data_IF_048071721541
#
_entry.id   IF_048071721541
#
_cell.length_a   1.000
_cell.length_b   1.000
_cell.length_c   1.000
_cell.angle_alpha   90.00
_cell.angle_beta   90.00
_cell.angle_gamma   90.00
#
_symmetry.space_group_name_H-M   'P 1'
#
loop_
_entity.id
_entity.type
_entity.pdbx_description
1 polymer ?
#
# COMPACT_ATOMS: atom_id res chain seq x y z
N UNK A 1 -23.99 16.92 0.10
CA UNK A 1 -23.23 16.49 1.11
C UNK A 1 -21.92 15.87 -0.16
N UNK A 2 -21.78 16.27 -1.29
CA UNK A 2 -21.07 15.75 -2.10
C UNK A 2 -19.21 16.36 -2.06
N UNK A 3 -19.68 17.55 -1.56
CA UNK A 3 -18.90 18.68 -1.68
C UNK A 3 -17.78 18.55 -0.65
N UNK A 4 -18.22 17.60 0.58
CA UNK A 4 -17.69 17.34 2.10
C UNK A 4 -16.80 16.30 1.81
N UNK A 5 -16.51 15.38 0.51
CA UNK A 5 -16.06 14.17 0.48
C UNK A 5 -15.33 14.80 -0.93
N UNK A 6 -15.14 15.47 -1.22
CA UNK A 6 -14.23 15.82 -2.72
C UNK A 6 -13.17 16.46 -1.84
N UNK A 7 -13.58 17.56 -1.09
CA UNK A 7 -12.67 18.47 -0.31
C UNK A 7 -11.51 17.18 0.45
N UNK A 8 -12.10 16.06 1.04
CA UNK A 8 -11.51 15.48 1.94
C UNK A 8 -10.24 14.37 1.26
N UNK A 9 -10.84 14.23 0.14
CA UNK A 9 -10.51 13.09 -0.91
C UNK A 9 -9.32 14.04 -1.43
N UNK A 10 -9.33 15.09 -1.58
CA UNK A 10 -7.65 16.22 -2.25
C UNK A 10 -7.15 16.38 -1.62
N UNK A 11 -7.43 16.69 -0.10
CA UNK A 11 -6.35 16.68 1.39
C UNK A 11 -5.57 15.37 1.37
N UNK A 12 -6.42 14.14 1.43
CA UNK A 12 -5.61 12.23 1.59
C UNK A 12 -5.00 12.91 0.42
N UNK A 13 -5.28 12.81 -0.69
CA UNK A 13 -4.26 12.72 -1.95
C UNK A 13 -2.95 13.84 -1.93
N UNK A 14 -2.88 14.69 -1.11
CA UNK A 14 -1.93 15.40 -1.23
C UNK A 14 -0.97 15.05 0.06
N UNK A 15 -1.62 14.47 1.44
CA UNK A 15 -1.44 13.72 2.37
C UNK A 15 -0.18 12.40 2.02
N UNK A 16 -1.09 11.50 0.85
CA UNK A 16 -0.32 10.30 0.55
C UNK A 16 0.93 10.42 -0.42
N UNK A 17 2.04 9.43 0.06
CA UNK A 17 2.71 9.06 -0.68
C UNK A 17 2.33 9.03 -1.98
N UNK A 18 3.04 9.02 -3.13
CA UNK A 18 3.28 8.27 -4.47
C UNK A 18 4.08 7.32 -4.88
N UNK A 19 3.56 6.28 -5.22
CA UNK A 19 5.01 5.07 -5.01
C UNK A 19 5.56 5.13 -6.17
N UNK A 20 7.29 5.65 -6.58
CA UNK A 20 7.98 6.25 -7.41
C UNK A 20 8.07 5.46 -8.31
N UNK A 21 7.85 5.90 -9.84
CA UNK A 21 7.86 4.95 -10.80
C UNK A 21 8.98 3.70 -11.52
N UNK A 22 9.92 3.98 -10.72
CA UNK A 22 11.41 3.33 -10.57
C UNK A 22 10.84 2.03 -10.18
N UNK A 23 9.96 1.82 -9.10
CA UNK A 23 9.45 0.53 -8.79
C UNK A 23 8.49 -0.31 -9.79
N UNK A 24 7.70 0.49 -10.18
CA UNK A 24 7.03 -0.17 -11.42
C UNK A 24 8.07 -1.06 -12.45
N UNK A 25 9.16 -0.17 -13.04
CA UNK A 25 9.98 -0.61 -13.64
C UNK A 25 10.95 -1.85 -13.09
N UNK A 26 11.00 -1.31 -11.99
CA UNK A 26 11.86 -3.02 -10.89
C UNK A 26 11.20 -4.13 -11.56
N UNK A 27 9.79 -3.88 -10.93
CA UNK A 27 8.56 -4.88 -10.82
C UNK A 27 8.67 -5.85 -12.29
N UNK A 28 8.63 -4.65 -13.08
CA UNK A 28 8.30 -5.36 -14.64
C UNK A 28 9.46 -6.02 -15.13
N UNK A 29 10.96 -5.27 -14.75
CA UNK A 29 12.26 -5.97 -14.80
C UNK A 29 12.12 -7.45 -14.46
N UNK A 30 11.36 -8.36 -13.47
CA UNK A 30 11.16 -9.62 -12.91
C UNK A 30 10.67 -10.12 -13.83
N UNK A 31 9.79 -9.66 -14.35
CA UNK A 31 8.68 -10.52 -15.23
C UNK A 31 9.10 -11.13 -16.58
N UNK A 32 8.74 -12.14 -16.88
CA UNK A 32 9.32 -12.71 -18.44
C UNK A 32 9.08 -12.24 -19.55
N UNK A 33 7.83 -11.30 -19.50
CA UNK A 33 7.45 -10.27 -20.45
C UNK A 33 7.71 -8.73 -20.00
N UNK A 34 8.83 -7.90 -20.71
CA UNK A 34 9.74 -6.76 -20.34
C UNK A 34 8.79 -6.11 -20.75
N UNK A 35 7.20 -6.19 -21.42
CA UNK A 35 6.89 -5.19 -22.16
C UNK A 35 5.18 -4.51 -21.03
N UNK A 36 5.50 -4.16 -19.57
CA UNK A 36 4.30 -3.28 -18.52
C UNK A 36 4.68 -2.24 -19.46
N UNK A 37 3.75 -1.83 -20.91
CA UNK A 37 3.22 -1.02 -21.02
C UNK A 37 1.67 -0.54 -20.42
N UNK A 38 1.08 0.73 -20.35
CA UNK A 38 0.21 1.25 -19.92
C UNK A 38 -1.15 0.87 -21.01
N UNK A 39 -1.56 -0.54 -20.76
CA UNK A 39 -2.56 -1.05 -21.48
C UNK A 39 -3.66 -0.35 -21.47
N UNK A 40 -4.86 -1.04 -22.03
CA UNK A 40 -6.33 -0.76 -21.71
C UNK A 40 -6.53 -1.03 -20.21
N UNK A 41 -7.35 0.03 -19.47
CA UNK A 41 -7.79 -0.65 -18.41
C UNK A 41 -8.87 -1.69 -18.33
N UNK A 42 -9.20 -2.60 -17.82
CA UNK A 42 -10.28 -3.47 -17.49
C UNK A 42 -11.01 -3.53 -16.17
N UNK A 43 -11.74 -2.79 -15.71
CA UNK A 43 -13.07 -2.73 -14.72
C UNK A 43 -13.37 -4.31 -14.48
N UNK A 44 -13.27 -5.03 -13.64
CA UNK A 44 -13.95 -6.38 -13.33
C UNK A 44 -14.47 -6.23 -11.69
N UNK A 45 -15.66 -6.37 -11.67
CA UNK A 45 -16.58 -6.58 -10.66
C UNK A 45 -16.33 -8.46 -10.50
N UNK A 46 -15.98 -8.69 -9.12
CA UNK A 46 -16.14 -10.57 -9.12
C UNK A 46 -17.27 -10.25 -7.68
N UNK A 47 -18.56 -10.84 -7.79
CA UNK A 47 -19.34 -10.88 -6.66
C UNK A 47 -18.56 -11.88 -5.85
N UNK A 48 -19.09 -12.16 -4.35
CA UNK A 48 -18.91 -12.94 -3.48
C UNK A 48 -19.15 -14.48 -3.60
N UNK A 49 -19.84 -14.62 -4.47
CA UNK A 49 -20.94 -16.02 -5.10
C UNK A 49 -20.12 -16.56 -5.93
N UNK A 50 -19.23 -15.82 -6.90
CA UNK A 50 -18.65 -16.25 -7.97
C UNK A 50 -17.28 -17.00 -7.60
N UNK A 51 -17.81 -18.38 -8.53
CA UNK A 51 -16.42 -19.07 -7.80
C UNK A 51 -15.66 -18.51 -8.63
N UNK A 52 -14.01 -19.81 -7.83
CA UNK A 52 -12.54 -19.19 -8.35
C UNK A 52 -12.26 -19.77 -10.10
N UNK A 53 -12.80 -20.71 -10.52
CA UNK A 53 -13.20 -20.99 -12.23
C UNK A 53 -13.64 -19.99 -13.11
N UNK A 54 -14.84 -19.34 -12.60
CA UNK A 54 -15.39 -18.24 -13.22
C UNK A 54 -14.67 -16.91 -13.05
N UNK A 55 -14.02 -17.12 -12.23
CA UNK A 55 -13.08 -15.93 -11.79
C UNK A 55 -11.89 -15.58 -13.07
N UNK A 56 -11.63 -16.79 -12.96
CA UNK A 56 -10.46 -17.09 -13.62
C UNK A 56 -11.12 -17.27 -15.26
N UNK A 57 -11.69 -17.70 -15.64
CA UNK A 57 -12.33 -17.25 -17.07
C UNK A 57 -12.31 -15.90 -17.06
N UNK A 58 -13.18 -14.98 -16.49
CA UNK A 58 -13.47 -13.71 -17.00
C UNK A 58 -12.26 -13.03 -17.03
N UNK A 59 -11.40 -13.11 -16.30
CA UNK A 59 -9.92 -12.55 -16.53
C UNK A 59 -9.02 -12.72 -17.18
N UNK A 60 -9.68 -13.74 -18.24
CA UNK A 60 -8.75 -14.37 -19.44
C UNK A 60 -7.99 -15.95 -19.65
N UNK A 61 -8.15 -16.53 -18.22
CA UNK A 61 -7.80 -17.83 -18.25
C UNK A 61 -6.84 -17.95 -17.71
N UNK A 62 -6.01 -19.08 -17.36
CA UNK A 62 -5.45 -19.85 -16.10
C UNK A 62 -3.64 -19.01 -17.27
N UNK A 63 -2.74 -18.31 -16.32
CA UNK A 63 -1.17 -18.41 -17.10
C UNK A 63 -1.46 -17.39 -17.62
N UNK A 64 -1.79 -16.63 -17.60
CA UNK A 64 -2.25 -15.07 -18.10
C UNK A 64 -1.85 -13.79 -17.81
N UNK A 65 -1.66 -13.82 -16.25
CA UNK A 65 -0.80 -12.33 -15.89
C UNK A 65 0.26 -12.23 -15.58
N UNK A 66 1.48 -11.32 -16.12
CA UNK A 66 2.82 -11.38 -15.69
C UNK A 66 3.01 -10.64 -14.50
N UNK A 67 2.29 -9.91 -13.69
CA UNK A 67 2.43 -9.39 -12.75
C UNK A 67 1.15 -9.13 -11.73
N UNK A 68 1.05 -9.60 -10.65
CA UNK A 68 -0.02 -9.09 -9.64
C UNK A 68 0.90 -7.89 -8.59
N UNK A 69 0.22 -6.90 -8.50
CA UNK A 69 0.43 -5.91 -7.43
C UNK A 69 -0.52 -5.58 -6.14
N UNK A 70 -0.33 -5.43 -5.06
CA UNK A 70 -1.04 -5.59 -3.91
C UNK A 70 -0.21 -4.66 -2.80
N UNK A 71 -1.03 -3.43 -2.83
CA UNK A 71 -0.52 -2.09 -2.70
C UNK A 71 -1.58 -1.68 -1.34
N UNK A 72 -0.82 -2.17 -0.12
CA UNK A 72 -1.51 -1.81 1.48
C UNK A 72 -2.34 -3.12 1.63
N UNK A 73 -3.25 -3.52 0.62
CA UNK A 73 -4.94 -4.25 0.87
C UNK A 73 -4.52 -5.72 1.91
N UNK A 74 -3.66 -6.33 1.75
CA UNK A 74 -3.30 -7.58 2.22
C UNK A 74 -4.04 -8.06 3.05
N UNK A 75 -4.38 -6.89 4.25
CA UNK A 75 -5.05 -7.23 5.49
C UNK A 75 -6.53 -7.34 5.39
N UNK A 76 -7.00 -6.96 4.12
CA UNK A 76 -8.26 -7.38 4.20
C UNK A 76 -8.78 -9.26 3.39
N UNK A 77 -7.36 -9.47 2.90
CA UNK A 77 -7.79 -10.87 1.81
C UNK A 77 -7.61 -12.17 2.61
N UNK A 78 -8.23 -13.05 2.25
CA UNK A 78 -7.97 -14.43 1.95
C UNK A 78 -6.94 -14.75 1.90
N UNK A 79 -5.98 -14.97 2.66
CA UNK A 79 -5.01 -15.51 1.80
C UNK A 79 -4.67 -16.93 0.95
N UNK A 80 -5.18 -18.01 1.80
CA UNK A 80 -5.35 -18.91 0.64
C UNK A 80 -6.07 -19.43 0.08
N UNK A 81 -6.90 -18.43 -0.51
CA UNK A 81 -7.95 -18.23 -1.51
C UNK A 81 -7.13 -17.65 -2.55
N UNK A 82 -6.32 -16.44 -2.24
CA UNK A 82 -5.82 -15.31 -2.68
C UNK A 82 -4.90 -15.63 -3.24
N UNK A 83 -3.70 -16.63 -2.57
CA UNK A 83 -2.74 -17.39 -3.01
C UNK A 83 -2.90 -18.39 -4.40
N UNK A 84 -3.50 -19.56 -3.72
CA UNK A 84 -4.40 -20.22 -4.69
C UNK A 84 -4.89 -19.37 -6.65
N UNK A 85 -5.74 -18.59 -6.50
CA UNK A 85 -5.88 -17.63 -7.54
C UNK A 85 -5.03 -17.11 -8.00
N UNK A 86 -3.86 -16.12 -6.93
CA UNK A 86 -2.65 -15.62 -8.24
C UNK A 86 -2.01 -16.67 -8.41
N UNK A 87 -1.66 -17.79 -7.73
CA UNK A 87 -0.88 -18.84 -8.60
C UNK A 87 -1.31 -19.30 -9.84
N UNK A 88 -2.79 -19.74 -9.83
CA UNK A 88 -3.41 -19.93 -11.29
C UNK A 88 -3.37 -19.00 -12.47
N UNK A 89 -3.53 -17.77 -12.13
CA UNK A 89 -3.37 -16.46 -12.85
C UNK A 89 -1.79 -16.27 -13.29
N UNK A 90 -0.89 -16.28 -12.75
CA UNK A 90 0.40 -15.89 -12.99
C UNK A 90 1.14 -16.47 -14.25
N UNK A 91 1.26 -15.73 -15.18
CA UNK A 91 1.69 -16.79 -16.34
C UNK A 91 3.35 -17.55 -15.72
N UNK A 92 3.75 -19.06 -16.38
CA UNK A 92 4.61 -19.65 -15.77
C UNK A 92 5.48 -20.43 -17.02
N UNK A 93 6.66 -20.17 -16.99
CA UNK A 93 7.47 -19.61 -15.40
C UNK A 93 7.51 -17.67 -15.80
N UNK A 94 7.96 -17.42 -14.71
CA UNK A 94 7.89 -15.94 -14.35
C UNK A 94 7.32 -15.01 -14.62
N UNK A 95 5.95 -15.60 -13.84
CA UNK A 95 4.36 -14.03 -13.72
C UNK A 95 4.94 -14.01 -11.54
N UNK A 96 5.26 -12.64 -11.75
CA UNK A 96 5.55 -12.28 -10.34
C UNK A 96 3.89 -11.69 -9.19
N UNK A 97 3.97 -11.94 -8.38
CA UNK A 97 3.42 -11.33 -7.27
C UNK A 97 4.61 -10.21 -6.08
N UNK A 98 3.88 -9.11 -6.32
CA UNK A 98 4.24 -7.83 -5.25
C UNK A 98 3.10 -7.48 -4.56
N UNK A 99 3.66 -7.62 -3.04
CA UNK A 99 3.30 -7.07 -1.78
C UNK A 99 3.92 -5.77 -1.62
N UNK A 100 3.18 -4.92 -1.04
CA UNK A 100 3.56 -3.33 -0.68
C UNK A 100 3.17 -2.37 -0.13
N UNK A 101 3.47 -1.61 1.17
CA UNK A 101 2.84 -0.87 1.95
C UNK A 101 3.38 0.48 1.76
N UNK A 102 2.53 1.44 2.24
CA UNK A 102 3.02 3.35 2.45
C UNK A 102 3.02 3.90 3.95
N UNK A 103 2.97 2.79 5.12
CA UNK A 103 1.79 3.82 5.95
C UNK A 103 2.58 3.93 6.55
N UNK A 104 4.56 4.07 6.77
CA UNK A 104 5.54 4.13 8.23
C UNK A 104 5.96 5.53 7.50
N UNK A 105 5.40 6.73 8.38
CA UNK A 105 6.28 8.19 8.52
C UNK A 105 8.08 7.59 9.08
N UNK A 106 8.96 8.66 8.76
CA UNK A 106 10.16 8.10 9.50
C UNK A 106 10.16 8.62 10.97
N UNK A 107 10.96 7.87 11.76
CA UNK A 107 11.60 7.78 13.13
C UNK A 107 11.09 8.72 14.11
N UNK A 108 11.29 10.22 13.30
CA UNK A 108 11.28 11.57 14.06
C UNK A 108 9.54 11.46 14.10
N UNK A 109 8.85 11.21 12.98
CA UNK A 109 7.52 11.52 13.17
C UNK A 109 6.47 10.26 13.28
N UNK A 110 7.55 9.46 13.42
CA UNK A 110 6.66 8.33 14.22
C UNK A 110 6.18 8.12 15.73
N UNK A 111 7.03 8.80 16.47
CA UNK A 111 6.38 9.31 17.89
C UNK A 111 5.04 9.62 17.58
N UNK A 112 4.73 10.69 16.95
CA UNK A 112 3.60 11.47 16.77
C UNK A 112 2.45 10.70 16.17
N UNK A 113 2.96 9.93 15.50
CA UNK A 113 1.95 8.98 14.85
C UNK A 113 1.28 7.74 15.39
N UNK A 114 2.05 7.52 16.85
CA UNK A 114 1.68 6.31 17.57
C UNK A 114 0.45 6.69 18.22
N UNK A 115 0.85 7.77 18.62
CA UNK A 115 -0.55 8.30 19.56
C UNK A 115 -1.99 7.82 18.80
N UNK A 116 -2.78 8.45 17.65
CA UNK A 116 -3.59 8.13 16.77
C UNK A 116 -3.76 6.48 16.31
N UNK A 117 -2.58 5.56 16.28
CA UNK A 117 -2.52 4.38 15.68
C UNK A 117 -2.58 3.59 17.32
N UNK A 118 -2.65 3.72 18.61
CA UNK A 118 -2.92 2.98 19.11
C UNK A 118 -4.29 3.19 19.61
N UNK A 119 -5.06 4.63 19.58
CA UNK A 119 -6.51 4.72 20.05
C UNK A 119 -7.27 4.27 19.30
N UNK A 120 -7.39 4.23 17.91
CA UNK A 120 -7.72 3.42 16.68
C UNK A 120 -7.43 1.75 16.52
N UNK A 121 -6.69 0.94 17.33
CA UNK A 121 -6.00 0.09 16.87
C UNK A 121 -7.34 -0.95 17.69
N UNK A 122 -8.19 -0.75 18.69
CA UNK A 122 -9.69 -1.36 18.67
C UNK A 122 -10.93 -1.31 17.46
N UNK A 123 -10.64 -0.79 16.19
CA UNK A 123 -11.44 -0.69 15.38
C UNK A 123 -10.32 -1.68 14.27
N UNK A 124 -9.59 -1.92 13.94
CA UNK A 124 -8.67 -2.63 13.19
C UNK A 124 -9.18 -4.04 13.01
N UNK A 125 -9.08 -4.44 11.55
CA UNK A 125 -9.81 -5.87 11.53
C UNK A 125 -8.22 -6.43 11.38
N UNK A 126 -8.74 -7.79 12.05
CA UNK A 126 -7.45 -9.07 12.57
C UNK A 126 -6.49 -8.73 11.47
N UNK A 127 -6.71 -9.01 10.26
CA UNK A 127 -5.67 -8.76 9.11
C UNK A 127 -4.44 -7.70 9.12
N UNK A 128 -5.05 -6.56 9.81
CA UNK A 128 -4.28 -5.56 9.85
C UNK A 128 -2.72 -5.50 10.71
N UNK A 129 -2.71 -6.50 11.47
CA UNK A 129 -1.22 -6.99 11.60
C UNK A 129 -0.27 -7.52 11.08
N UNK A 130 -0.43 -7.50 9.89
CA UNK A 130 0.38 -7.63 8.93
C UNK A 130 1.16 -6.63 8.20
N UNK A 131 0.02 -5.25 8.04
CA UNK A 131 0.71 -4.20 7.53
C UNK A 131 0.93 -3.40 8.40
N UNK A 132 1.05 -3.60 9.98
CA UNK A 132 1.41 -3.31 11.12
C UNK A 132 3.10 -3.22 11.79
N UNK A 133 2.95 -4.93 11.48
CA UNK A 133 4.07 -5.54 11.36
C UNK A 133 4.86 -5.91 9.95
N UNK A 134 4.73 -4.67 8.92
CA UNK A 134 5.53 -4.24 7.82
C UNK A 134 5.87 -5.76 7.28
N UNK A 135 4.59 -6.67 7.24
CA UNK A 135 4.83 -8.31 6.40
C UNK A 135 5.88 -9.02 7.10
N UNK A 136 6.50 -8.54 7.95
CA UNK A 136 7.58 -9.61 8.51
C UNK A 136 7.08 -11.20 8.98
N UNK A 137 5.31 -11.00 9.69
CA UNK A 137 4.71 -12.36 9.39
C UNK A 137 3.74 -12.70 8.76
N UNK A 138 3.77 -12.27 7.46
CA UNK A 138 3.21 -12.94 6.46
C UNK A 138 3.59 -13.68 5.84
N UNK A 139 2.78 -15.03 5.45
CA UNK A 139 2.94 -16.07 4.71
C UNK A 139 2.98 -15.69 3.67
N UNK A 140 4.01 -16.18 3.01
CA UNK A 140 4.63 -15.62 1.48
C UNK A 140 4.80 -17.03 0.64
N UNK A 141 4.50 -18.00 -0.24
CA UNK A 141 4.65 -18.93 0.08
C UNK A 141 4.98 -19.05 -1.71
N UNK A 142 5.87 -18.21 -2.06
CA UNK A 142 6.18 -17.74 -3.18
C UNK A 142 7.80 -17.49 -2.92
N UNK A 143 8.48 -18.24 -4.60
CA UNK A 143 10.01 -18.22 -4.49
C UNK A 143 10.93 -16.68 -4.53
N UNK A 144 11.53 -16.31 -3.65
CA UNK A 144 11.61 -15.07 -3.92
C UNK A 144 12.57 -14.82 -4.69
N UNK A 145 12.56 -13.45 -5.70
CA UNK A 145 13.64 -12.69 -6.78
C UNK A 145 14.07 -11.42 -6.30
N UNK A 146 14.31 -12.15 -4.55
CA UNK A 146 15.42 -11.08 -4.33
C UNK A 146 15.26 -9.66 -3.85
N UNK A 147 13.72 -9.36 -4.01
CA UNK A 147 13.17 -8.09 -3.42
C UNK A 147 12.19 -8.12 -2.44
N UNK A 148 13.07 -8.90 -1.30
CA UNK A 148 12.19 -9.39 -0.32
C UNK A 148 11.40 -10.64 0.02
N UNK A 149 11.88 -11.42 1.24
CA UNK A 149 10.84 -12.81 0.79
C UNK A 149 10.26 -12.44 2.35
N UNK A 150 9.33 -14.00 2.63
CA UNK A 150 8.55 -14.28 4.08
C UNK A 150 9.76 -14.21 4.82
N UNK A 151 9.61 -13.78 5.61
CA UNK A 151 10.65 -13.37 7.34
C UNK A 151 11.36 -11.60 7.20
N UNK A 152 11.72 -11.91 5.80
CA UNK A 152 12.67 -10.49 5.45
C UNK A 152 12.01 -9.93 4.73
N UNK A 153 11.18 -8.86 4.80
CA UNK A 153 10.58 -8.14 3.69
C UNK A 153 11.11 -6.98 3.19
N UNK A 154 11.57 -6.59 2.23
CA UNK A 154 12.53 -5.18 1.61
C UNK A 154 12.26 -4.10 2.09
N UNK A 155 12.73 -3.20 2.98
CA UNK A 155 12.49 -1.69 2.74
C UNK A 155 12.76 -0.88 2.62
N UNK A 156 11.68 0.21 1.75
CA UNK A 156 12.14 0.91 0.87
C UNK A 156 11.82 2.04 1.44
N UNK A 157 12.18 3.08 0.65
CA UNK A 157 11.72 4.90 0.95
C UNK A 157 11.40 5.70 -0.29
N UNK A 158 10.18 5.84 0.07
CA UNK A 158 9.04 7.07 -0.64
C UNK A 158 9.64 8.40 -0.44
N UNK A 159 10.00 9.16 -0.49
CA UNK A 159 10.04 10.81 -0.44
C UNK A 159 9.15 11.40 -0.75
N UNK A 160 8.43 12.31 0.12
CA UNK A 160 7.31 13.00 -0.08
C UNK A 160 7.27 14.46 0.63
N UNK A 161 7.10 15.61 -0.25
CA UNK A 161 7.28 16.62 -0.15
C UNK A 161 6.11 17.33 0.70
N UNK A 162 5.84 17.52 1.99
CA UNK A 162 4.63 18.16 2.92
C UNK A 162 4.64 19.45 3.66
N UNK A 163 3.74 19.68 3.40
CA UNK A 163 3.56 21.17 3.77
C UNK A 163 2.90 21.22 5.67
N UNK A 164 3.70 21.53 6.03
CA UNK A 164 2.73 21.86 7.73
C UNK A 164 1.23 22.33 7.76
N UNK A 165 0.89 23.18 6.85
CA UNK A 165 -0.63 23.11 6.58
C UNK A 165 -1.19 21.84 6.64
N UNK A 166 -1.25 20.81 5.69
CA UNK A 166 -1.79 19.43 6.01
C UNK A 166 -2.01 18.90 6.67
N UNK A 167 -1.37 19.36 8.34
CA UNK A 167 -2.02 18.92 9.07
C UNK A 167 -3.01 19.91 10.52
N UNK A 168 -3.27 20.87 10.05
CA UNK A 168 -4.00 21.56 10.00
C UNK A 168 -5.23 21.64 9.30
N UNK A 169 -5.07 21.25 8.15
CA UNK A 169 -6.55 20.95 7.08
C UNK A 169 -6.78 19.66 7.43
N UNK A 170 -5.99 18.64 7.79
CA UNK A 170 -7.00 17.28 8.52
C UNK A 170 -8.29 17.51 9.06
N UNK A 171 -7.47 18.40 10.75
CA UNK A 171 -8.41 18.55 11.88
C UNK A 171 -9.31 19.51 11.43
N UNK A 172 -9.08 20.69 10.41
CA UNK A 172 -10.86 21.20 9.77
C UNK A 172 -11.82 20.27 9.06
N UNK A 173 -11.09 19.52 8.38
CA UNK A 173 -12.01 18.25 8.26
C UNK A 173 -12.54 17.30 8.33
N UNK A 174 -12.64 17.38 9.97
CA UNK A 174 -13.27 16.65 11.32
C UNK A 174 -12.46 15.16 11.25
N UNK A 175 -11.00 14.69 10.72
CA UNK A 175 -10.37 14.07 11.26
C UNK A 175 -9.78 13.71 12.83
N UNK A 176 -10.73 13.85 13.45
CA UNK A 176 -10.79 13.80 14.75
C UNK A 176 -9.68 13.14 15.33
N UNK A 177 -8.66 11.77 14.64
CA UNK A 177 -7.66 11.42 15.34
C UNK A 177 -6.39 12.61 15.64
N UNK A 178 -6.43 13.83 15.35
CA UNK A 178 -5.54 14.61 15.44
C UNK A 178 -6.00 15.62 16.79
N UNK A 179 -5.30 15.70 17.93
CA UNK A 179 -6.04 16.28 18.55
C UNK A 179 -5.38 17.68 18.65
N UNK A 180 -5.53 19.31 19.10
CA UNK A 180 -5.08 20.06 18.74
C UNK A 180 -3.40 19.88 19.16
N UNK A 181 -3.11 19.67 20.07
CA UNK A 181 -1.70 19.21 20.86
C UNK A 181 -0.87 18.53 20.06
N UNK A 182 -1.27 17.67 19.65
CA UNK A 182 -0.49 17.19 18.15
C UNK A 182 -0.16 17.76 17.13
N UNK A 183 -1.32 18.62 16.20
CA UNK A 183 -1.01 19.24 15.86
C UNK A 183 -0.06 20.60 15.80
N UNK A 184 0.05 21.18 17.36
CA UNK A 184 1.30 22.08 17.43
C UNK A 184 2.42 21.29 17.85
N UNK A 185 2.31 20.10 17.97
CA UNK A 185 3.84 19.62 18.08
C UNK A 185 4.33 19.60 16.79
N UNK A 186 3.48 18.97 15.65
CA UNK A 186 3.83 18.98 14.40
C UNK A 186 4.33 20.17 13.85
N UNK A 187 3.27 20.92 13.78
CA UNK A 187 4.03 22.46 13.04
C UNK A 187 5.20 23.05 14.28
N UNK A 188 5.24 23.04 15.25
CA UNK A 188 6.70 23.25 16.37
C UNK A 188 7.72 22.16 15.12
N UNK A 189 7.53 21.27 14.95
CA UNK A 189 9.07 19.89 14.24
C UNK A 189 8.99 20.27 13.01
N UNK A 190 7.91 21.32 12.37
CA UNK A 190 8.44 22.00 10.78
C UNK A 190 8.82 23.35 10.75
N UNK A 191 9.28 23.31 12.03
CA UNK A 191 9.77 24.85 12.44
C UNK A 191 8.95 25.93 11.61
N UNK A 192 7.93 26.19 12.24
CA UNK A 192 6.82 27.16 11.57
C UNK A 192 5.69 27.01 10.16
N UNK A 193 4.86 27.98 10.51
CA UNK A 193 3.86 28.06 9.65
C UNK A 193 4.04 27.61 7.74
N UNK A 194 3.34 26.89 6.91
CA UNK A 194 3.29 26.96 5.60
C UNK A 194 4.82 26.31 4.87
N UNK A 195 5.80 25.53 6.05
CA UNK A 195 7.24 25.15 5.74
C UNK A 195 6.78 23.89 4.80
N UNK A 196 7.38 23.71 3.72
CA UNK A 196 7.60 22.59 2.64
C UNK A 196 8.82 21.65 3.18
N UNK A 197 8.51 20.72 3.54
CA UNK A 197 9.67 19.50 3.82
C UNK A 197 9.11 18.57 2.74
N UNK A 198 10.91 17.86 2.80
CA UNK A 198 10.75 16.23 2.90
C UNK A 198 10.71 15.41 3.48
N UNK A 199 9.49 14.54 4.01
CA UNK A 199 9.49 13.29 4.64
C UNK A 199 9.29 12.08 3.82
N UNK A 200 10.37 11.08 4.66
CA UNK A 200 10.54 9.93 4.35
C UNK A 200 8.96 8.82 4.36
N UNK A 201 8.77 8.23 3.81
CA UNK A 201 7.91 6.86 4.11
C UNK A 201 8.91 5.34 3.94
N UNK A 202 8.79 5.01 4.75
CA UNK A 202 9.20 3.95 4.95
C UNK A 202 8.13 3.07 4.04
N UNK A 203 8.89 1.95 3.34
CA UNK A 203 7.40 0.96 2.51
C UNK A 203 8.12 -0.10 2.99
N UNK A 204 7.44 -1.04 2.58
CA UNK A 204 8.14 -2.90 2.92
C UNK A 204 7.24 -4.00 1.76
N UNK A 205 8.30 -4.61 1.32
CA UNK A 205 8.29 -5.05 -0.28
C UNK A 205 8.31 -6.50 -0.19
N UNK A 206 7.55 -7.61 -0.89
CA UNK A 206 7.81 -8.83 -0.90
C UNK A 206 7.08 -9.24 -1.85
N UNK A 207 7.94 -9.65 -3.17
CA UNK A 207 7.97 -10.26 -3.97
C UNK A 207 8.58 -11.82 -4.62
N UNK A 208 7.65 -12.70 -4.95
CA UNK A 208 8.27 -13.28 -5.79
C UNK A 208 7.67 -14.62 -7.23
N UNK A 209 8.18 -15.16 -7.33
CA UNK A 209 7.57 -16.15 -8.67
C UNK A 209 6.42 -16.96 -8.34
N UNK A 210 6.09 -17.74 -9.12
CA UNK A 210 5.54 -18.97 -9.17
C UNK A 210 6.31 -19.86 -9.94
#
# INVERSE_FOLDING_TARGET
>A
MAGLFDKKVETYLQARPTYPSEWYSMLAACTSNSQAGIGIIHYVHTPQSMSMDEMVALMGGENHVDLITVATAMHWFDLPVFYKLAKRRLCKPGGILAIYNDMVLSPKFHTISKCPHEKSSHFWHAGAKYVIDWYRNLPFPFESVGLGYEGKPMQLEIPKELCSKTFALAKEQGLDLLSREVIKELESSWRGPNKVRTVIYKSFMLVGTV
#
